data_IF_720807275011
#
_entry.id   IF_720807275011
#
_cell.length_a   1.000
_cell.length_b   1.000
_cell.length_c   1.000
_cell.angle_alpha   90.00
_cell.angle_beta   90.00
_cell.angle_gamma   90.00
#
_symmetry.space_group_name_H-M   'P 1'
#
loop_
_entity.id
_entity.type
_entity.pdbx_description
1 polymer ?
#
# COMPACT_ATOMS: atom_id res chain seq x y z
N UNK A 1 8.25 13.23 -26.59
CA UNK A 1 7.88 12.18 -25.42
C UNK A 1 8.87 13.47 -24.60
N UNK A 2 8.16 14.20 -23.56
CA UNK A 2 8.27 15.19 -22.52
C UNK A 2 9.21 14.40 -21.40
N UNK A 3 10.63 15.27 -21.05
CA UNK A 3 11.60 14.89 -20.47
C UNK A 3 11.00 14.22 -18.67
N UNK A 4 9.48 15.19 -18.42
CA UNK A 4 9.23 15.05 -16.87
C UNK A 4 8.37 13.32 -16.63
N UNK A 5 8.15 13.13 -18.22
CA UNK A 5 8.08 11.63 -18.26
C UNK A 5 8.88 10.41 -17.83
N UNK A 6 9.69 11.02 -18.62
CA UNK A 6 11.42 9.88 -18.72
C UNK A 6 11.37 9.89 -17.05
N UNK A 7 11.44 10.68 -16.36
CA UNK A 7 12.40 10.76 -15.27
C UNK A 7 11.25 10.26 -14.59
N UNK A 8 10.06 10.27 -14.44
CA UNK A 8 8.92 9.37 -13.91
C UNK A 8 9.14 7.61 -13.71
N UNK A 9 9.30 7.86 -15.04
CA UNK A 9 9.44 6.03 -15.40
C UNK A 9 10.97 5.60 -14.97
N UNK A 10 12.00 6.31 -14.81
CA UNK A 10 12.87 6.04 -14.30
C UNK A 10 13.44 5.71 -13.25
N UNK A 11 12.53 6.37 -12.22
CA UNK A 11 11.82 6.79 -10.66
C UNK A 11 11.14 5.34 -10.33
N UNK A 12 10.38 4.84 -11.51
CA UNK A 12 9.07 3.80 -11.35
C UNK A 12 10.13 2.73 -11.47
N UNK A 13 11.47 2.59 -12.18
CA UNK A 13 12.09 1.46 -12.46
C UNK A 13 13.57 1.73 -11.48
N UNK A 14 13.60 2.44 -10.76
CA UNK A 14 14.50 2.74 -9.68
C UNK A 14 13.99 1.98 -8.31
N UNK A 15 12.58 2.18 -7.99
CA UNK A 15 11.86 2.13 -6.88
C UNK A 15 11.47 0.56 -6.96
N UNK A 16 11.47 0.14 -7.97
CA UNK A 16 10.81 -1.24 -8.10
C UNK A 16 12.19 -2.32 -7.81
N UNK A 17 13.65 -2.09 -8.75
CA UNK A 17 15.02 -2.50 -7.81
C UNK A 17 14.48 -2.55 -6.57
N UNK A 18 14.27 -1.17 -5.83
CA UNK A 18 14.83 -1.34 -3.97
C UNK A 18 13.68 -2.23 -3.75
N UNK A 19 12.88 -2.15 -3.81
CA UNK A 19 11.72 -2.99 -3.69
C UNK A 19 12.09 -4.51 -3.71
N UNK A 20 12.55 -4.66 -4.54
CA UNK A 20 12.92 -6.28 -5.11
C UNK A 20 13.80 -6.39 -3.57
N UNK A 21 14.98 -5.60 -3.37
CA UNK A 21 16.26 -6.39 -2.59
C UNK A 21 15.59 -6.04 -1.01
N UNK A 22 14.52 -5.21 -0.82
CA UNK A 22 14.07 -5.45 0.37
C UNK A 22 12.91 -6.44 0.70
N UNK A 23 11.86 -6.65 -0.08
CA UNK A 23 10.88 -7.20 0.43
C UNK A 23 10.88 -8.47 -0.64
N UNK A 24 11.58 -9.67 -0.65
CA UNK A 24 12.02 -11.01 -0.95
C UNK A 24 10.58 -12.01 -1.05
N UNK A 25 10.01 -11.41 0.07
CA UNK A 25 9.30 -12.58 -0.30
C UNK A 25 7.83 -12.54 -0.57
N UNK A 26 7.45 -11.03 -1.07
CA UNK A 26 6.57 -10.48 -1.45
C UNK A 26 6.59 -10.51 -3.15
N UNK A 27 5.23 -10.70 -3.82
CA UNK A 27 5.07 -10.80 -5.29
C UNK A 27 5.93 -9.61 -6.15
N UNK A 28 6.07 -9.98 -6.82
CA UNK A 28 6.97 -9.06 -7.84
C UNK A 28 5.80 -8.10 -8.22
N UNK A 29 4.07 -8.22 -8.51
CA UNK A 29 2.98 -7.71 -8.64
C UNK A 29 2.75 -6.57 -7.54
N UNK A 30 3.17 -6.72 -7.29
CA UNK A 30 2.78 -5.78 -5.74
C UNK A 30 3.80 -5.10 -5.29
N UNK A 31 5.46 -5.63 -5.26
CA UNK A 31 6.40 -4.66 -5.37
C UNK A 31 6.37 -3.90 -6.77
N UNK A 32 5.98 -4.20 -7.89
CA UNK A 32 5.65 -2.66 -8.63
C UNK A 32 4.53 -1.66 -8.62
N UNK A 33 3.10 -2.46 -7.86
CA UNK A 33 2.53 -1.52 -7.86
C UNK A 33 3.24 -0.30 -6.94
N UNK A 34 3.70 -1.08 -5.38
CA UNK A 34 4.52 0.09 -4.37
C UNK A 34 4.94 0.67 -5.03
N UNK A 35 5.96 0.30 -5.99
CA UNK A 35 7.13 1.29 -6.74
C UNK A 35 6.07 2.46 -7.66
N UNK A 36 5.16 2.65 -8.32
CA UNK A 36 4.49 2.96 -9.03
C UNK A 36 3.62 3.85 -8.08
N UNK A 37 3.15 3.59 -7.02
CA UNK A 37 2.35 4.69 -6.11
C UNK A 37 3.36 5.63 -5.60
N UNK A 38 5.06 5.25 -5.61
CA UNK A 38 5.61 6.23 -5.02
C UNK A 38 6.25 7.22 -6.24
N UNK A 39 6.21 6.59 -7.49
CA UNK A 39 7.04 6.63 -8.18
C UNK A 39 5.78 8.31 -9.38
N UNK A 40 4.28 8.06 -8.74
CA UNK A 40 3.71 8.80 -9.19
C UNK A 40 3.48 10.03 -8.26
N UNK A 41 3.25 9.89 -7.13
CA UNK A 41 3.60 11.34 -5.77
C UNK A 41 5.20 11.19 -5.90
N UNK A 42 6.39 11.47 -7.13
CA UNK A 42 7.77 11.77 -7.50
C UNK A 42 8.34 11.26 -6.19
N UNK A 43 7.61 10.27 -5.49
CA UNK A 43 9.02 9.94 -4.00
C UNK A 43 9.80 8.85 -4.43
N UNK A 44 11.36 8.32 -4.02
CA UNK A 44 12.05 7.60 -3.57
C UNK A 44 11.54 6.71 -2.36
N UNK A 45 11.02 5.71 -2.55
CA UNK A 45 11.09 3.97 -1.68
C UNK A 45 12.05 4.12 -0.37
N UNK A 46 11.41 4.29 0.58
CA UNK A 46 12.24 4.22 2.07
C UNK A 46 11.35 2.60 2.36
N UNK A 47 12.21 1.36 2.43
CA UNK A 47 12.24 0.23 2.97
C UNK A 47 11.70 -0.01 4.15
N UNK A 48 12.53 1.30 5.04
CA UNK A 48 12.29 1.11 6.53
C UNK A 48 10.88 1.51 6.94
N UNK A 49 10.47 2.46 6.56
CA UNK A 49 9.05 2.88 6.51
C UNK A 49 8.11 2.38 6.02
N UNK A 50 8.41 1.28 5.07
CA UNK A 50 7.54 0.09 4.57
C UNK A 50 7.32 -1.28 5.40
N UNK A 51 8.69 -1.10 6.51
CA UNK A 51 8.41 -2.67 7.43
C UNK A 51 7.76 -1.91 8.11
N UNK A 52 7.76 -0.70 8.77
CA UNK A 52 6.90 0.63 9.78
C UNK A 52 5.76 -0.11 9.29
N UNK A 53 5.56 0.71 8.30
CA UNK A 53 3.65 0.29 7.73
C UNK A 53 3.23 -1.17 7.62
N UNK A 54 4.02 -1.82 7.49
CA UNK A 54 4.19 -3.84 7.54
C UNK A 54 3.83 -4.21 9.13
N UNK A 55 4.54 -3.45 9.88
CA UNK A 55 4.46 -3.41 11.56
C UNK A 55 3.23 -3.18 12.16
N UNK A 56 2.90 -1.80 11.14
CA UNK A 56 1.72 -1.21 11.92
C UNK A 56 0.10 -2.12 11.07
N UNK A 57 -0.07 -2.34 10.10
CA UNK A 57 -0.85 -3.78 9.77
C UNK A 57 -1.03 -5.19 10.74
N UNK A 58 0.13 -5.35 10.99
CA UNK A 58 0.09 -6.35 11.69
C UNK A 58 -0.31 -5.74 13.15
N UNK A 59 0.20 -4.91 13.92
CA UNK A 59 -0.46 -4.85 15.18
C UNK A 59 -2.33 -4.50 15.25
N UNK A 60 -2.52 -3.48 14.48
CA UNK A 60 -4.15 -3.16 13.74
C UNK A 60 -4.66 -3.97 12.99
N UNK A 61 -4.81 -5.19 12.73
CA UNK A 61 -5.34 -6.31 12.14
C UNK A 61 -5.43 -7.47 12.63
N UNK A 62 -6.38 -8.15 13.00
CA UNK A 62 -6.54 -9.75 13.08
C UNK A 62 -5.55 -10.88 12.55
N UNK A 63 -5.20 -11.68 13.29
CA UNK A 63 -4.23 -12.79 12.37
C UNK A 63 -4.73 -13.01 11.07
N UNK A 64 -6.05 -13.26 10.66
CA UNK A 64 -6.34 -14.02 10.02
C UNK A 64 -7.16 -12.27 8.83
N UNK A 65 -6.81 -11.67 8.92
CA UNK A 65 -7.82 -10.01 8.12
C UNK A 65 -6.84 -9.92 6.75
N UNK A 66 -7.62 -10.08 6.01
CA UNK A 66 -7.59 -9.80 4.54
C UNK A 66 -6.65 -8.23 4.47
N UNK A 67 -6.57 -7.81 5.01
CA UNK A 67 -5.64 -6.59 5.20
C UNK A 67 -3.83 -7.19 5.38
N UNK A 68 -3.99 -8.33 5.87
CA UNK A 68 -2.54 -8.84 5.81
C UNK A 68 -2.44 -9.89 4.34
N UNK A 69 -3.40 -10.18 3.75
CA UNK A 69 -3.07 -10.27 2.67
C UNK A 69 -1.90 -10.09 1.72
N UNK A 70 -1.90 -10.68 0.31
CA UNK A 70 -0.82 -10.18 -0.61
C UNK A 70 -0.91 -8.78 -0.85
N UNK A 71 -1.83 -8.14 -0.80
CA UNK A 71 -1.98 -6.71 -0.86
C UNK A 71 -1.07 -5.94 0.52
N UNK A 72 -0.91 -6.61 1.50
CA UNK A 72 -0.33 -5.73 2.42
C UNK A 72 0.91 -5.19 2.41
N UNK A 73 1.40 -5.60 1.34
CA UNK A 73 2.98 -4.33 1.03
C UNK A 73 2.51 -3.18 -0.12
N UNK A 74 1.35 -3.11 -0.26
CA UNK A 74 0.74 -2.14 -0.78
C UNK A 74 0.27 -1.42 -0.19
N UNK A 75 -0.57 -1.91 0.98
CA UNK A 75 -1.18 -0.81 2.07
C UNK A 75 -0.12 -0.29 2.58
N UNK A 76 0.91 -1.01 3.13
CA UNK A 76 2.34 -0.39 3.62
C UNK A 76 2.51 0.48 3.04
N UNK A 77 3.15 0.53 2.32
CA UNK A 77 3.49 1.71 1.01
C UNK A 77 2.38 2.77 0.69
N UNK A 78 1.33 2.67 1.12
CA UNK A 78 0.52 3.89 1.24
C UNK A 78 0.65 4.67 2.91
N UNK A 79 0.73 3.48 4.02
CA UNK A 79 0.57 3.98 5.45
C UNK A 79 2.30 5.06 5.99
N UNK A 80 2.92 4.24 5.09
CA UNK A 80 4.38 4.58 4.83
C UNK A 80 4.27 6.26 4.27
N UNK A 81 3.77 6.55 3.52
CA UNK A 81 3.75 8.00 2.94
C UNK A 81 2.96 9.02 3.34
N UNK A 82 2.01 8.27 4.37
CA UNK A 82 0.75 9.35 5.11
C UNK A 82 0.79 10.24 5.94
N UNK A 83 0.63 11.16 6.59
CA UNK A 83 0.97 11.99 7.31
C UNK A 83 0.56 11.51 8.78
N UNK A 84 -0.60 11.01 8.46
CA UNK A 84 -1.29 10.20 10.07
C UNK A 84 -1.51 8.60 9.54
N UNK A 85 -0.37 7.88 9.17
CA UNK A 85 -0.97 6.57 9.33
C UNK A 85 -1.72 5.60 10.02
N UNK A 86 -1.75 5.82 11.10
CA UNK A 86 -2.39 5.13 12.32
C UNK A 86 -4.06 5.25 12.02
N UNK A 87 -4.34 6.80 11.35
CA UNK A 87 -5.98 7.16 11.58
C UNK A 87 -5.82 6.44 10.04
N UNK A 88 -5.14 6.56 8.73
CA UNK A 88 -5.43 5.81 7.29
C UNK A 88 -5.92 4.37 8.08
N UNK A 89 -5.27 3.76 8.44
CA UNK A 89 -5.26 2.19 9.03
C UNK A 89 -6.78 2.15 9.81
N UNK A 90 -6.97 2.79 10.66
CA UNK A 90 -8.16 2.82 11.11
C UNK A 90 -9.77 3.41 10.24
N UNK A 91 -9.20 4.15 9.51
CA UNK A 91 -10.34 4.39 7.97
C UNK A 91 -10.41 3.74 7.36
N UNK A 92 -9.40 2.36 6.87
CA UNK A 92 -9.39 1.57 5.71
C UNK A 92 -10.24 0.40 6.68
N UNK A 93 -9.94 0.46 8.08
CA UNK A 93 -10.45 -1.03 8.54
C UNK A 93 -11.94 -0.44 8.76
N UNK A 94 -12.73 0.60 9.19
CA UNK A 94 -13.91 1.28 9.22
C UNK A 94 -14.60 0.71 7.46
N UNK A 95 -14.20 0.98 6.60
CA UNK A 95 -14.57 1.66 5.07
C UNK A 95 -14.05 -0.74 4.68
N UNK A 96 -13.59 -0.53 5.09
CA UNK A 96 -13.58 -2.34 5.18
C UNK A 96 -14.39 -3.07 6.01
N UNK A 97 -14.71 -2.78 7.19
CA UNK A 97 -16.24 -3.26 7.54
C UNK A 97 -17.58 -2.83 7.38
N UNK A 98 -17.92 -1.61 6.70
CA UNK A 98 -18.77 -1.13 5.78
C UNK A 98 -19.12 -2.02 4.87
N UNK A 99 -18.34 -2.34 4.21
CA UNK A 99 -18.45 -2.71 2.56
C UNK A 99 -18.82 -4.69 3.13
N UNK A 100 -18.21 -5.01 4.04
CA UNK A 100 -18.45 -6.29 4.46
C UNK A 100 -19.72 -6.83 4.84
N UNK A 101 -20.32 -5.43 5.36
CA UNK A 101 -21.83 -5.50 6.18
C UNK A 101 -22.63 -4.96 4.34
N UNK A 102 -22.09 -4.54 3.39
CA UNK A 102 -23.05 -4.51 2.31
C UNK A 102 -22.76 -5.78 1.24
N UNK A 103 -22.33 -7.41 2.12
CA UNK A 103 -22.33 -8.15 1.57
C UNK A 103 -21.14 -8.79 0.47
N UNK A 104 -19.98 -7.96 0.36
CA UNK A 104 -19.09 -8.06 -0.71
C UNK A 104 -18.17 -8.70 0.29
N UNK A 105 -17.81 -10.26 -0.76
CA UNK A 105 -16.92 -10.85 -0.59
C UNK A 105 -15.31 -10.47 0.28
N UNK A 106 -14.42 -11.17 1.22
CA UNK A 106 -13.99 -10.91 1.75
C UNK A 106 -12.21 -11.37 0.55
N UNK A 107 -11.82 -10.48 0.40
CA UNK A 107 -10.44 -10.65 -0.75
C UNK A 107 -9.45 -9.16 -0.27
N UNK A 108 -8.34 -9.39 -1.21
CA UNK A 108 -7.31 -8.75 -1.02
C UNK A 108 -7.61 -7.46 -2.14
N UNK A 109 -8.59 -7.58 -2.52
CA UNK A 109 -9.08 -6.44 -3.59
C UNK A 109 -9.70 -5.59 -2.90
N UNK A 110 -10.89 -6.14 -2.27
CA UNK A 110 -11.78 -5.66 -0.84
C UNK A 110 -10.77 -4.46 -0.16
N UNK A 111 -9.53 -5.23 0.76
CA UNK A 111 -8.79 -4.49 1.08
C UNK A 111 -8.15 -2.96 0.69
N UNK A 112 -8.00 -3.73 -0.79
CA UNK A 112 -7.50 -1.88 -1.92
C UNK A 112 -8.44 -1.22 -1.61
N UNK A 113 -9.87 -1.59 -2.47
CA UNK A 113 -10.82 -0.27 -2.41
C UNK A 113 -10.92 0.08 -0.94
N UNK A 114 -11.24 -0.37 0.15
CA UNK A 114 -11.73 0.25 1.68
C UNK A 114 -10.17 1.20 1.90
N UNK A 115 -8.96 0.37 1.48
CA UNK A 115 -7.77 1.66 1.40
C UNK A 115 -8.02 2.90 0.52
N UNK A 116 -8.60 3.13 -0.61
CA UNK A 116 -8.76 4.09 -1.44
C UNK A 116 -9.68 4.96 -0.71
N UNK A 117 -10.86 4.67 -0.20
CA UNK A 117 -12.16 5.12 0.07
C UNK A 117 -11.54 5.87 1.44
N UNK A 118 -10.99 5.29 2.20
CA UNK A 118 -10.13 5.56 3.63
C UNK A 118 -9.33 6.88 3.50
N UNK A 119 -8.84 7.10 2.15
CA UNK A 119 -7.66 8.00 1.71
C UNK A 119 -8.53 9.00 1.04
N UNK A 120 -9.43 8.93 0.50
CA UNK A 120 -10.60 10.12 -0.50
C UNK A 120 -11.15 10.99 0.85
N UNK A 121 -11.84 10.45 1.71
CA UNK A 121 -12.79 10.90 2.51
C UNK A 121 -12.10 11.95 3.52
N UNK A 122 -11.54 12.68 3.29
CA UNK A 122 -10.27 13.39 4.18
C UNK A 122 -10.95 15.43 3.32
#
# INVERSE_FOLDING_TARGET
MNRPDQARIDLFAANGQRLKGCFFWHSDIFKRLAALLYAADNRIVDCEKIKDGLQLVKAGTGLFSALRGQTALVLAAKLAKHPEPHQLLASTRRAYDELRSCRFGASDYLAVAASQIADRTR
#
